data_IF_540873886076
#
_entry.id   IF_540873886076
#
_cell.length_a   1.000
_cell.length_b   1.000
_cell.length_c   1.000
_cell.angle_alpha   90.00
_cell.angle_beta   90.00
_cell.angle_gamma   90.00
#
_symmetry.space_group_name_H-M   'P 1'
#
loop_
_entity.id
_entity.type
_entity.pdbx_description
1 polymer ?
#
# COMPACT_ATOMS: atom_id res chain seq x y z
N UNK A 1 3.17 11.53 5.58
CA UNK A 1 2.63 11.27 7.35
C UNK A 1 3.32 12.02 8.26
N UNK A 2 1.93 12.39 8.79
CA UNK A 2 2.67 13.47 10.27
C UNK A 2 3.64 12.82 10.93
N UNK A 3 4.98 13.58 11.73
CA UNK A 3 5.82 13.29 12.51
C UNK A 3 5.46 12.08 13.75
N UNK A 4 4.20 12.59 14.08
CA UNK A 4 3.22 12.36 15.48
C UNK A 4 2.61 10.66 14.92
N UNK A 5 2.51 10.70 13.29
CA UNK A 5 1.95 9.35 13.27
C UNK A 5 3.18 7.94 12.53
N UNK A 6 4.24 8.88 12.59
CA UNK A 6 4.82 7.57 12.33
C UNK A 6 5.69 6.85 13.37
N UNK A 7 6.09 5.50 12.80
CA UNK A 7 6.27 4.68 13.69
C UNK A 7 7.58 4.78 14.33
N UNK A 8 7.94 4.21 15.61
CA UNK A 8 9.49 4.49 15.73
C UNK A 8 10.28 3.65 15.18
N UNK A 9 10.06 2.45 14.34
CA UNK A 9 11.08 1.78 13.37
C UNK A 9 11.42 2.71 11.87
N UNK A 10 10.31 3.44 11.65
CA UNK A 10 10.36 4.54 10.31
C UNK A 10 10.78 5.99 10.04
N UNK A 11 12.68 5.48 9.26
CA UNK A 11 12.53 7.08 9.04
C UNK A 11 11.93 7.97 8.08
N UNK A 12 11.21 7.59 7.09
CA UNK A 12 9.88 7.84 6.63
C UNK A 12 8.44 6.99 6.05
N UNK A 13 7.68 8.21 5.83
CA UNK A 13 6.30 6.78 5.97
C UNK A 13 5.63 7.75 4.67
N UNK A 14 4.85 6.89 3.95
CA UNK A 14 3.97 7.85 2.78
C UNK A 14 2.71 6.42 2.71
N UNK A 15 1.83 7.13 2.97
CA UNK A 15 0.31 6.21 2.69
C UNK A 15 -0.29 6.74 1.26
N UNK A 16 -0.64 5.80 1.30
CA UNK A 16 -1.60 5.48 -0.56
C UNK A 16 -3.29 5.45 0.11
N UNK A 17 -4.00 6.56 -0.29
CA UNK A 17 -5.45 6.91 0.37
C UNK A 17 -6.24 7.08 -0.95
N UNK A 18 -7.28 6.30 -0.79
CA UNK A 18 -8.58 6.59 -1.66
C UNK A 18 -9.49 7.22 -1.57
N UNK A 19 -11.02 8.02 -2.16
CA UNK A 19 -11.08 8.48 -1.90
C UNK A 19 -12.98 7.81 -1.40
N UNK A 20 -13.69 8.05 -0.60
CA UNK A 20 -14.59 7.12 -0.36
C UNK A 20 -15.84 7.56 0.26
N UNK A 21 -16.68 8.01 -0.98
CA UNK A 21 -17.74 9.15 -1.58
C UNK A 21 -18.34 9.24 0.04
N UNK A 22 -18.71 7.71 0.44
CA UNK A 22 -20.07 7.57 1.54
C UNK A 22 -19.51 8.49 2.72
N UNK A 23 -18.01 8.44 3.15
CA UNK A 23 -17.70 9.17 4.42
C UNK A 23 -16.83 10.86 3.76
N UNK A 24 -17.01 10.50 2.83
CA UNK A 24 -17.00 12.30 2.31
C UNK A 24 -15.11 12.73 2.39
N UNK A 25 -14.31 11.86 2.32
CA UNK A 25 -12.87 11.82 2.89
C UNK A 25 -12.33 10.84 2.17
N UNK A 26 -10.82 10.71 2.62
CA UNK A 26 -9.49 9.82 2.11
C UNK A 26 -9.21 8.75 3.21
N UNK A 27 -9.30 7.35 2.66
CA UNK A 27 -9.11 6.26 3.41
C UNK A 27 -8.01 5.70 3.30
N UNK A 28 -6.73 5.35 4.23
CA UNK A 28 -5.44 4.60 3.77
C UNK A 28 -5.99 3.17 3.66
N UNK A 29 -5.16 2.83 2.29
CA UNK A 29 -5.30 1.49 2.09
C UNK A 29 -3.91 1.17 1.83
N UNK A 30 -2.52 1.29 2.19
CA UNK A 30 -1.21 0.91 2.00
C UNK A 30 -0.63 1.84 2.80
N UNK A 31 0.48 1.55 3.53
CA UNK A 31 1.36 2.42 4.56
C UNK A 31 2.37 2.11 3.74
N UNK A 32 3.23 2.44 3.60
CA UNK A 32 5.04 2.10 3.50
C UNK A 32 5.86 3.04 3.39
N UNK A 33 6.88 2.36 4.24
CA UNK A 33 7.88 3.36 5.78
C UNK A 33 9.30 2.32 4.40
N UNK A 34 10.28 3.32 4.86
CA UNK A 34 11.42 2.96 4.66
C UNK A 34 12.29 3.01 6.23
N UNK A 35 12.54 2.07 6.17
CA UNK A 35 13.36 1.89 7.33
C UNK A 35 14.29 1.59 7.92
N UNK A 36 15.44 2.24 7.17
CA UNK A 36 16.86 2.52 6.77
C UNK A 36 17.42 1.17 7.31
N UNK A 37 18.39 1.28 8.37
CA UNK A 37 18.70 0.13 9.22
C UNK A 37 18.55 -0.28 10.46
N UNK A 38 17.11 0.33 10.76
CA UNK A 38 16.52 0.13 12.16
C UNK A 38 16.28 -1.81 12.19
N UNK A 39 15.55 -2.50 11.18
CA UNK A 39 15.36 -3.53 11.43
C UNK A 39 16.16 -4.66 10.53
N UNK A 40 17.47 -4.17 9.81
CA UNK A 40 18.54 -4.81 9.39
C UNK A 40 19.12 -5.02 10.76
N UNK A 41 19.35 -3.89 11.65
CA UNK A 41 19.92 -4.34 12.87
C UNK A 41 19.69 -5.17 13.58
N UNK A 42 18.50 -5.40 13.85
CA UNK A 42 17.99 -6.20 15.03
C UNK A 42 17.70 -7.52 14.31
N UNK A 43 17.44 -7.63 13.03
CA UNK A 43 17.72 -9.17 12.32
C UNK A 43 18.98 -9.33 12.07
N UNK A 44 20.08 -8.65 12.25
CA UNK A 44 21.96 -9.02 11.88
C UNK A 44 21.87 -9.33 10.51
N UNK A 45 20.97 -8.72 9.34
CA UNK A 45 21.12 -8.72 7.79
C UNK A 45 21.70 -7.54 7.20
N UNK A 46 23.54 -7.65 6.75
CA UNK A 46 24.17 -7.47 6.37
C UNK A 46 24.42 -8.01 5.01
N UNK A 47 25.20 -7.04 3.95
CA UNK A 47 25.89 -6.70 2.78
C UNK A 47 27.03 -6.71 2.61
N UNK A 48 27.67 -6.99 1.35
CA UNK A 48 29.03 -6.93 1.08
C UNK A 48 28.95 -6.18 -0.10
N UNK A 49 29.45 -4.50 0.27
CA UNK A 49 29.56 -3.64 -1.03
C UNK A 49 30.35 -4.60 -1.96
N UNK A 50 29.88 -4.04 -3.17
CA UNK A 50 31.07 -4.87 -4.50
C UNK A 50 32.16 -3.75 -4.53
N UNK A 51 31.53 -2.49 -4.61
CA UNK A 51 32.91 -1.80 -4.72
C UNK A 51 33.90 -1.03 -4.04
N UNK A 52 33.72 -1.73 -2.75
CA UNK A 52 35.18 -1.21 -1.29
C UNK A 52 35.14 -3.00 -0.93
N UNK A 53 34.05 -4.00 -1.02
CA UNK A 53 34.19 -5.18 0.43
C UNK A 53 33.88 -4.76 1.64
N UNK A 54 33.31 -3.45 1.98
CA UNK A 54 32.78 -3.20 3.61
C UNK A 54 31.57 -4.22 3.58
N UNK A 55 31.80 -4.46 5.29
CA UNK A 55 30.08 -5.34 5.17
C UNK A 55 28.85 -3.93 6.14
N UNK A 56 28.48 -3.93 5.16
CA UNK A 56 27.31 -2.60 5.42
C UNK A 56 25.93 -3.66 6.40
N UNK A 57 24.75 -2.59 7.10
CA UNK A 57 23.66 -3.08 7.33
C UNK A 57 22.66 -2.90 5.82
N UNK A 58 21.57 -3.46 5.69
CA UNK A 58 20.83 -3.47 4.47
C UNK A 58 19.32 -2.86 5.16
N UNK A 59 19.05 -1.81 4.05
CA UNK A 59 17.97 -0.75 4.22
C UNK A 59 16.93 -1.89 4.47
N UNK A 60 15.82 -1.50 5.03
CA UNK A 60 14.66 -2.53 4.47
C UNK A 60 13.16 -1.33 4.51
N UNK A 61 12.45 -1.91 3.65
CA UNK A 61 11.20 -1.42 3.18
C UNK A 61 10.01 -1.96 3.91
N UNK A 62 8.70 -1.26 4.09
CA UNK A 62 7.83 -2.03 4.51
C UNK A 62 6.55 -1.37 3.59
N UNK A 63 5.47 -2.11 3.50
CA UNK A 63 4.85 -2.00 2.77
C UNK A 63 3.52 -2.81 2.82
N UNK A 64 2.51 -2.73 2.95
CA UNK A 64 0.91 -3.67 2.33
C UNK A 64 0.75 -3.46 1.10
N UNK A 65 0.25 -4.52 0.78
CA UNK A 65 0.16 -5.07 -1.06
C UNK A 65 -1.47 -4.43 -1.00
N UNK A 66 -1.65 -3.81 -0.16
CA UNK A 66 -2.83 -2.96 0.29
C UNK A 66 -3.79 -3.60 1.25
N UNK A 67 -4.96 -2.84 2.08
CA UNK A 67 -5.68 -3.09 2.87
C UNK A 67 -7.11 -3.68 1.77
N UNK A 68 -7.11 -4.88 1.88
CA UNK A 68 -8.58 -5.69 0.41
C UNK A 68 -9.76 -5.22 0.79
N UNK A 69 -10.10 -5.66 1.88
CA UNK A 69 -11.48 -4.95 2.64
C UNK A 69 -12.11 -3.17 2.40
N UNK A 70 -10.53 -2.51 2.36
CA UNK A 70 -11.24 -1.12 1.96
C UNK A 70 -11.08 -0.81 1.20
N UNK A 71 -10.34 -1.31 0.16
CA UNK A 71 -10.27 -0.99 -1.15
C UNK A 71 -11.29 -1.46 -2.23
N UNK A 72 -11.89 -2.64 -1.84
CA UNK A 72 -13.17 -3.26 -2.07
C UNK A 72 -14.66 -2.17 -2.52
N UNK A 73 -14.37 -1.87 -1.00
CA UNK A 73 -15.49 -1.39 0.03
C UNK A 73 -15.28 0.45 -1.62
N UNK A 74 -13.90 0.70 -1.37
CA UNK A 74 -13.64 1.96 -2.21
C UNK A 74 -14.38 1.86 -3.75
N UNK A 75 -14.00 0.74 -4.27
CA UNK A 75 -14.13 -0.28 -5.68
C UNK A 75 -15.55 -0.07 -5.95
N UNK A 76 -16.51 -0.50 -4.98
CA UNK A 76 -18.25 -0.67 -5.33
C UNK A 76 -18.64 0.92 -4.60
N UNK A 77 -18.10 1.56 -3.89
CA UNK A 77 -18.45 2.74 -3.72
C UNK A 77 -18.52 3.91 -4.99
N UNK A 78 -17.11 3.89 -5.44
CA UNK A 78 -16.42 5.04 -6.93
C UNK A 78 -17.58 4.06 -8.45
N UNK A 79 -17.48 3.17 -7.99
CA UNK A 79 -17.66 2.40 -9.24
C UNK A 79 -19.24 1.84 -9.71
N UNK A 80 -19.85 2.48 -8.93
CA UNK A 80 -21.81 2.24 -8.87
C UNK A 80 -22.07 2.72 -10.05
N UNK A 81 -23.37 2.26 -10.81
CA UNK A 81 -23.87 2.64 -11.69
C UNK A 81 -25.45 2.71 -11.08
N UNK A 82 -25.88 4.04 -11.63
CA UNK A 82 -27.17 4.02 -10.97
C UNK A 82 -28.16 3.25 -11.27
N UNK A 83 -28.15 2.13 -11.88
CA UNK A 83 -29.16 0.73 -11.75
C UNK A 83 -28.56 -0.04 -10.32
N UNK A 84 -27.57 0.32 -9.66
CA UNK A 84 -26.95 -0.74 -8.46
C UNK A 84 -25.73 -1.41 -9.07
N UNK A 85 -25.94 -1.83 -10.50
CA UNK A 85 -24.52 -2.76 -11.04
C UNK A 85 -23.64 -1.69 -10.26
N UNK A 86 -22.40 -2.58 -10.35
CA UNK A 86 -20.60 -1.70 -10.32
C UNK A 86 -20.37 -2.31 -11.49
N UNK A 87 -19.22 -1.29 -12.07
CA UNK A 87 -18.73 -1.61 -12.93
C UNK A 87 -17.43 -1.76 -13.10
N UNK A 88 -16.52 -2.87 -13.23
CA UNK A 88 -15.70 -3.66 -12.82
C UNK A 88 -14.03 -2.40 -13.31
N UNK A 89 -12.99 -1.47 -12.39
CA UNK A 89 -11.77 -1.33 -13.28
C UNK A 89 -11.70 -2.06 -14.27
N UNK A 90 -11.18 -1.30 -15.00
CA UNK A 90 -10.07 -1.85 -16.29
C UNK A 90 -8.90 -3.13 -15.79
N UNK A 91 -8.31 -2.17 -14.96
CA UNK A 91 -6.85 -3.13 -14.24
C UNK A 91 -7.72 -4.58 -13.84
N UNK A 92 -8.43 -4.85 -13.61
CA UNK A 92 -8.98 -5.77 -13.19
C UNK A 92 -10.21 -6.96 -13.55
N UNK A 93 -10.33 -6.41 -14.71
CA UNK A 93 -11.04 -6.94 -15.74
C UNK A 93 -10.10 -8.39 -15.68
N UNK A 94 -8.93 -8.78 -16.46
CA UNK A 94 -8.34 -10.08 -16.89
C UNK A 94 -8.85 -10.89 -15.47
N UNK A 95 -8.07 -10.50 -14.18
CA UNK A 95 -8.61 -10.91 -13.06
C UNK A 95 -9.76 -11.78 -12.71
N UNK A 96 -11.06 -11.07 -13.50
CA UNK A 96 -12.53 -11.64 -13.52
C UNK A 96 -12.92 -12.37 -14.08
N UNK A 97 -12.25 -12.73 -15.16
CA UNK A 97 -12.52 -13.99 -16.06
C UNK A 97 -12.96 -12.85 -17.39
N UNK A 98 -12.63 -11.96 -17.56
CA UNK A 98 -13.19 -11.16 -18.60
C UNK A 98 -14.51 -9.76 -18.58
N UNK A 99 -15.03 -10.29 -17.10
CA UNK A 99 -16.21 -9.75 -16.61
C UNK A 99 -16.12 -8.59 -16.58
N UNK A 100 -17.16 -7.27 -17.36
CA UNK A 100 -16.56 -6.03 -16.64
C UNK A 100 -17.77 -5.20 -15.47
N UNK A 101 -18.52 -5.92 -15.51
CA UNK A 101 -20.27 -5.67 -14.59
C UNK A 101 -20.40 -6.53 -13.52
N UNK A 102 -20.56 -6.28 -12.68
CA UNK A 102 -21.60 -7.02 -11.11
C UNK A 102 -23.09 -6.47 -11.18
N UNK A 103 -23.97 -7.39 -11.11
CA UNK A 103 -25.21 -7.11 -11.24
C UNK A 103 -26.27 -6.70 -12.59
#
# INVERSE_FOLDING_TARGET
LCTGDMGFSAAKTYDVEVWIPAQDTYREISSCSNCVDFQARRAKIRFRREDSGKIELVHTLNGSGLAVGRTVAAILENYQNEDGSVTIPEVLVPYMGGVTKIG
#
